data_IF_198346452095
#
_entry.id   IF_198346452095
#
_cell.length_a   1.000
_cell.length_b   1.000
_cell.length_c   1.000
_cell.angle_alpha   90.00
_cell.angle_beta   90.00
_cell.angle_gamma   90.00
#
_symmetry.space_group_name_H-M   'P 1'
#
loop_
_entity.id
_entity.type
_entity.pdbx_description
1 polymer ?
#
# COMPACT_ATOMS: atom_id res chain seq x y z
N UNK A 1 11.67 -12.15 -17.05
CA UNK A 1 10.47 -12.24 -16.07
C UNK A 1 9.73 -11.06 -16.37
N UNK A 2 8.16 -11.00 -16.42
CA UNK A 2 8.04 -10.46 -16.13
C UNK A 2 6.66 -10.54 -14.89
N UNK A 3 6.01 -9.35 -14.28
CA UNK A 3 5.50 -10.35 -12.89
C UNK A 3 4.12 -9.49 -13.08
N UNK A 4 3.21 -10.30 -12.78
CA UNK A 4 1.63 -9.46 -13.05
C UNK A 4 0.58 -9.85 -11.92
N UNK A 5 0.62 -8.80 -11.30
CA UNK A 5 0.36 -8.92 -9.54
C UNK A 5 -1.23 -8.25 -9.48
N UNK A 6 -2.07 -9.68 -9.22
CA UNK A 6 -3.24 -8.95 -8.93
C UNK A 6 -3.45 -8.08 -7.70
N UNK A 7 -4.59 -7.28 -7.49
CA UNK A 7 -4.94 -7.04 -6.41
C UNK A 7 -5.79 -7.62 -5.77
N UNK A 8 -5.61 -7.71 -4.66
CA UNK A 8 -6.01 -9.01 -3.17
C UNK A 8 -6.58 -7.91 -2.33
N UNK A 9 -7.99 -7.76 -2.05
CA UNK A 9 -8.76 -6.70 -1.66
C UNK A 9 -9.01 -7.70 -0.34
N UNK A 10 -9.11 -9.30 0.32
CA UNK A 10 -9.22 -10.14 1.48
C UNK A 10 -8.48 -11.48 1.16
N UNK A 11 -8.39 -11.82 2.09
CA UNK A 11 -7.88 -13.40 2.31
C UNK A 11 -6.46 -13.35 1.39
N UNK A 12 -5.36 -12.74 1.70
CA UNK A 12 -3.98 -12.56 1.96
C UNK A 12 -3.39 -12.14 2.82
N UNK A 13 -1.88 -12.55 2.90
CA UNK A 13 -0.78 -12.36 4.02
C UNK A 13 0.49 -11.47 3.55
N UNK A 14 0.51 -10.55 4.07
CA UNK A 14 1.75 -9.58 3.60
C UNK A 14 2.86 -10.02 4.38
N UNK A 15 4.12 -10.45 3.63
CA UNK A 15 5.23 -10.70 3.97
C UNK A 15 6.21 -9.69 3.52
N UNK A 16 7.36 -9.54 4.77
CA UNK A 16 8.43 -8.75 4.03
C UNK A 16 9.03 -9.77 3.10
N UNK A 17 9.57 -8.85 2.53
CA UNK A 17 10.99 -9.28 1.34
C UNK A 17 11.78 -9.89 1.43
N UNK A 18 12.63 -10.03 3.08
CA UNK A 18 13.52 -10.30 3.71
C UNK A 18 13.30 -12.13 3.92
N UNK A 19 12.13 -12.38 4.54
CA UNK A 19 11.45 -13.79 4.32
C UNK A 19 11.75 -14.66 3.44
N UNK A 20 10.66 -14.33 1.78
CA UNK A 20 11.07 -14.15 1.05
C UNK A 20 11.94 -14.86 0.14
N UNK A 21 13.08 -13.74 0.35
CA UNK A 21 14.32 -13.89 -0.20
C UNK A 21 15.72 -14.62 0.65
N UNK A 22 15.58 -14.61 2.23
CA UNK A 22 16.48 -15.23 2.53
C UNK A 22 16.84 -16.72 2.30
N UNK A 23 18.38 -16.17 1.39
CA UNK A 23 19.47 -17.26 1.10
C UNK A 23 19.66 -18.22 1.85
N UNK A 24 19.55 -18.11 3.18
CA UNK A 24 19.65 -19.54 4.14
C UNK A 24 18.72 -20.56 3.96
N UNK A 25 17.75 -20.29 3.45
CA UNK A 25 16.72 -21.14 3.51
C UNK A 25 16.33 -21.96 2.23
N UNK A 26 16.00 -22.56 2.41
CA UNK A 26 15.53 -23.74 1.27
C UNK A 26 14.26 -23.14 0.88
N UNK A 27 13.74 -23.47 -0.43
CA UNK A 27 12.65 -23.15 -1.29
C UNK A 27 11.24 -23.41 -0.45
N UNK A 28 11.60 -25.24 0.33
CA UNK A 28 10.72 -25.48 1.15
C UNK A 28 10.18 -25.03 2.65
N UNK A 29 11.42 -24.75 2.90
CA UNK A 29 11.40 -24.03 4.49
C UNK A 29 10.57 -22.34 4.60
N UNK A 30 11.02 -22.08 3.49
CA UNK A 30 10.18 -20.34 3.31
C UNK A 30 8.76 -20.87 2.62
N UNK A 31 8.81 -21.88 1.90
CA UNK A 31 7.44 -22.25 1.22
C UNK A 31 5.99 -22.46 2.80
N UNK A 32 6.90 -23.47 3.73
CA UNK A 32 6.05 -23.79 4.64
C UNK A 32 5.89 -22.56 5.58
N UNK A 33 6.83 -22.00 6.13
CA UNK A 33 7.13 -20.64 6.68
C UNK A 33 5.97 -19.20 6.54
N UNK A 34 5.69 -19.44 4.65
CA UNK A 34 4.80 -18.35 4.60
C UNK A 34 3.60 -19.24 4.69
N UNK A 35 3.26 -20.34 4.98
CA UNK A 35 1.79 -20.55 4.77
C UNK A 35 1.68 -20.62 6.77
N UNK A 36 2.79 -21.65 7.55
CA UNK A 36 2.43 -20.57 8.93
C UNK A 36 2.25 -19.51 9.37
N UNK A 37 3.24 -18.17 9.00
CA UNK A 37 2.90 -16.85 8.49
C UNK A 37 1.27 -16.32 8.14
N UNK A 38 0.96 -17.42 7.45
CA UNK A 38 -0.88 -17.27 6.83
C UNK A 38 -2.01 -17.58 8.04
N UNK A 39 -1.64 -18.19 9.33
CA UNK A 39 -2.60 -18.92 9.70
C UNK A 39 -2.56 -17.48 11.48
N UNK A 40 -4.13 -17.93 11.60
CA UNK A 40 -4.55 -17.33 13.07
C UNK A 40 -3.75 -17.31 14.17
N UNK A 41 -3.37 -16.71 14.86
CA UNK A 41 -2.84 -17.21 16.20
C UNK A 41 -3.50 -17.79 16.79
N UNK A 42 -2.54 -18.92 17.70
CA UNK A 42 -3.12 -19.93 18.44
C UNK A 42 -3.63 -21.19 17.39
N UNK A 43 -3.16 -21.62 15.99
CA UNK A 43 -3.37 -22.39 15.10
C UNK A 43 -2.50 -23.55 15.07
N UNK A 44 -2.89 -24.79 14.84
CA UNK A 44 -2.29 -25.78 15.72
C UNK A 44 -2.14 -26.64 14.09
N UNK A 45 -0.75 -26.27 13.84
CA UNK A 45 -0.17 -27.08 13.11
C UNK A 45 0.95 -28.54 13.74
N UNK A 46 1.03 -29.48 13.32
CA UNK A 46 1.91 -30.45 13.28
C UNK A 46 2.76 -31.06 12.60
N UNK A 47 3.50 -31.55 11.71
CA UNK A 47 4.02 -32.50 10.96
C UNK A 47 3.36 -33.25 10.33
N UNK A 48 2.14 -33.89 10.38
CA UNK A 48 1.36 -34.89 10.09
C UNK A 48 0.59 -33.54 9.18
N UNK A 49 -0.20 -33.03 9.92
CA UNK A 49 -1.22 -31.89 9.07
C UNK A 49 -0.55 -31.10 8.34
N UNK A 50 0.81 -30.76 8.28
CA UNK A 50 1.26 -30.07 7.24
C UNK A 50 1.88 -30.93 5.85
N UNK A 51 1.96 -32.21 6.40
CA UNK A 51 2.59 -32.73 5.18
C UNK A 51 1.36 -33.95 4.59
N UNK A 52 -0.03 -33.64 5.20
CA UNK A 52 -1.07 -34.72 4.91
C UNK A 52 -1.35 -33.72 3.49
N UNK A 53 -1.17 -32.26 3.99
CA UNK A 53 -2.07 -31.38 2.85
C UNK A 53 -0.82 -31.18 1.92
N UNK A 54 0.68 -31.71 1.82
CA UNK A 54 1.35 -31.61 0.85
C UNK A 54 1.96 -33.18 0.71
N UNK A 55 1.15 -33.96 0.26
CA UNK A 55 1.82 -35.35 0.17
C UNK A 55 2.49 -35.31 -0.86
N UNK A 56 2.95 -34.33 -1.41
CA UNK A 56 4.29 -34.73 -2.58
C UNK A 56 5.60 -34.51 -1.72
N UNK A 57 5.39 -33.99 -0.79
CA UNK A 57 6.71 -33.94 0.50
C UNK A 57 6.67 -34.31 1.28
N UNK A 58 5.64 -35.07 2.05
CA UNK A 58 5.42 -36.29 3.00
C UNK A 58 6.05 -35.58 4.32
N UNK A 59 6.39 -36.76 4.99
CA UNK A 59 6.57 -35.94 6.75
C UNK A 59 8.23 -36.13 6.88
N UNK A 60 8.87 -36.73 6.12
CA UNK A 60 10.08 -36.46 5.71
C UNK A 60 10.50 -34.87 5.41
N UNK A 61 9.97 -34.72 4.50
CA UNK A 61 10.27 -33.01 3.78
C UNK A 61 9.66 -31.96 4.65
N UNK A 62 8.42 -32.31 5.21
CA UNK A 62 7.47 -31.39 6.51
C UNK A 62 9.33 -31.41 7.29
N UNK A 63 9.23 -32.49 8.12
CA UNK A 63 9.71 -32.45 9.31
C UNK A 63 11.68 -31.43 9.40
N UNK A 64 12.10 -32.03 7.89
CA UNK A 64 13.53 -31.35 7.51
C UNK A 64 13.45 -29.63 7.40
N UNK A 65 12.25 -29.57 6.38
CA UNK A 65 12.29 -27.96 6.55
C UNK A 65 11.89 -27.20 7.73
N UNK A 66 11.16 -28.02 8.77
CA UNK A 66 10.79 -27.03 10.17
C UNK A 66 11.95 -27.81 10.84
N UNK A 67 13.24 -28.26 10.95
CA UNK A 67 14.51 -28.39 11.70
C UNK A 67 15.04 -27.49 11.40
N UNK A 68 15.16 -27.21 9.65
CA UNK A 68 15.92 -25.74 9.28
C UNK A 68 15.18 -24.46 9.68
N UNK A 69 14.59 -24.34 9.76
CA UNK A 69 13.58 -22.89 10.17
C UNK A 69 13.96 -23.06 11.91
N UNK A 70 14.24 -24.21 12.55
CA UNK A 70 14.45 -24.00 13.99
C UNK A 70 16.18 -23.54 14.33
N UNK A 71 16.94 -24.65 13.17
CA UNK A 71 18.21 -23.98 13.11
C UNK A 71 18.53 -22.41 12.31
N UNK A 72 17.84 -21.78 11.81
CA UNK A 72 17.64 -20.06 11.77
C UNK A 72 16.57 -19.68 12.02
N UNK A 73 16.56 -19.31 13.24
CA UNK A 73 15.44 -18.98 14.92
C UNK A 73 14.18 -18.48 14.07
N UNK A 74 13.37 -19.25 12.68
CA UNK A 74 12.54 -18.84 12.47
C UNK A 74 11.28 -19.37 12.90
N UNK A 75 11.24 -20.72 13.51
CA UNK A 75 9.98 -21.72 14.41
C UNK A 75 11.10 -21.84 15.85
N UNK A 76 10.21 -21.60 16.68
CA UNK A 76 11.06 -22.07 17.94
C UNK A 76 9.67 -22.47 18.90
N UNK A 77 10.24 -23.95 19.88
CA UNK A 77 9.17 -24.04 20.63
C UNK A 77 9.89 -24.29 21.62
N UNK A 78 8.71 -23.42 23.38
CA UNK A 78 9.27 -22.97 24.33
C UNK A 78 8.07 -23.54 25.12
N UNK A 79 8.80 -24.95 26.17
CA UNK A 79 8.19 -25.59 27.17
C UNK A 79 7.78 -25.02 28.56
N UNK A 80 7.07 -24.42 28.48
CA UNK A 80 6.16 -23.86 30.10
C UNK A 80 5.68 -24.58 31.01
N UNK A 81 6.41 -24.82 32.35
CA UNK A 81 5.56 -25.49 33.08
C UNK A 81 4.82 -23.91 34.05
N UNK A 82 3.69 -24.58 33.77
CA UNK A 82 2.76 -24.22 34.88
C UNK A 82 3.13 -24.14 35.99
N UNK A 83 3.02 -22.76 36.87
CA UNK A 83 4.01 -23.08 38.05
C UNK A 83 2.37 -23.64 38.97
N UNK A 84 1.57 -23.09 38.88
CA UNK A 84 0.22 -23.31 39.54
C UNK A 84 -0.65 -25.03 39.61
N UNK A 85 -0.03 -25.58 38.34
CA UNK A 85 -0.86 -26.82 38.14
C UNK A 85 0.27 -27.67 37.96
N UNK A 86 1.67 -27.78 37.94
CA UNK A 86 2.79 -28.15 37.64
C UNK A 86 2.80 -28.44 36.50
N UNK A 87 1.89 -28.18 35.15
CA UNK A 87 2.11 -28.80 34.33
C UNK A 87 2.53 -28.66 32.81
N UNK A 88 3.44 -29.24 32.24
CA UNK A 88 4.19 -28.75 31.15
C UNK A 88 3.23 -28.44 29.90
N UNK A 89 3.08 -26.96 29.44
CA UNK A 89 2.70 -26.43 28.01
C UNK A 89 3.95 -26.76 27.47
N UNK A 90 3.97 -27.01 25.81
CA UNK A 90 4.43 -26.62 25.19
C UNK A 90 4.19 -25.44 23.81
N UNK A 91 4.27 -24.32 23.56
CA UNK A 91 4.13 -23.43 23.16
C UNK A 91 4.99 -22.85 21.21
N UNK A 92 4.35 -22.64 20.47
CA UNK A 92 4.98 -22.72 19.29
C UNK A 92 5.30 -21.50 19.12
N UNK A 93 5.90 -20.59 18.62
CA UNK A 93 6.67 -19.26 18.18
C UNK A 93 6.73 -19.28 16.76
N UNK A 94 6.52 -18.60 16.05
CA UNK A 94 7.03 -18.64 14.33
C UNK A 94 7.31 -17.15 14.23
N UNK A 95 8.29 -16.67 13.52
CA UNK A 95 8.72 -15.25 13.42
C UNK A 95 8.74 -15.33 11.85
N UNK A 96 8.12 -13.58 11.78
CA UNK A 96 8.95 -12.73 10.44
C UNK A 96 10.46 -12.76 10.59
N UNK A 97 10.68 -12.28 11.12
CA UNK A 97 12.16 -11.90 11.55
C UNK A 97 12.85 -12.40 12.78
N UNK A 98 13.46 -13.56 12.83
CA UNK A 98 14.20 -14.06 13.85
C UNK A 98 14.79 -13.10 14.79
N UNK A 99 14.79 -13.58 15.80
CA UNK A 99 15.06 -12.17 16.91
C UNK A 99 16.75 -12.46 17.26
N UNK A 100 17.63 -11.51 16.41
CA UNK A 100 19.20 -11.64 16.46
C UNK A 100 19.18 -11.40 15.36
N UNK A 101 18.55 -11.81 14.05
CA UNK A 101 18.88 -11.53 12.63
C UNK A 101 19.87 -10.34 12.88
N UNK A 102 19.54 -8.85 12.76
CA UNK A 102 20.40 -7.37 12.58
C UNK A 102 21.78 -7.89 13.51
N UNK A 103 22.28 -8.13 14.69
CA UNK A 103 23.35 -8.97 14.65
C UNK A 103 24.23 -9.80 13.92
N UNK A 104 24.09 -10.19 12.66
CA UNK A 104 24.48 -11.04 11.80
C UNK A 104 25.45 -10.46 10.35
N UNK A 105 24.42 -8.94 10.40
CA UNK A 105 25.23 -8.03 9.41
C UNK A 105 25.96 -7.60 9.05
N UNK A 106 27.65 -8.15 9.41
CA UNK A 106 28.87 -7.70 9.86
C UNK A 106 29.82 -8.86 9.59
N UNK A 107 29.91 -9.56 9.41
CA UNK A 107 30.92 -11.02 9.16
C UNK A 107 30.67 -11.75 7.68
N UNK A 108 31.31 -11.48 6.67
CA UNK A 108 31.97 -12.86 6.05
C UNK A 108 32.44 -13.98 6.19
N UNK A 109 32.15 -14.91 6.95
CA UNK A 109 32.78 -16.00 7.31
C UNK A 109 32.09 -17.13 7.78
N UNK A 110 32.33 -18.37 7.56
CA UNK A 110 31.07 -19.44 8.37
C UNK A 110 31.25 -19.51 9.48
N UNK A 111 30.37 -19.29 10.45
CA UNK A 111 30.08 -19.18 12.09
C UNK A 111 30.15 -20.90 12.39
N UNK A 112 32.04 -21.25 12.25
CA UNK A 112 32.44 -22.40 13.07
C UNK A 112 31.98 -22.22 14.29
N UNK A 113 30.99 -22.07 15.21
CA UNK A 113 30.92 -21.84 16.58
C UNK A 113 29.67 -22.05 17.22
N UNK A 114 29.42 -23.05 17.84
CA UNK A 114 28.41 -23.77 18.67
C UNK A 114 27.87 -22.90 19.93
N UNK A 115 26.22 -22.19 19.37
CA UNK A 115 25.96 -21.22 20.18
C UNK A 115 25.42 -22.40 21.65
N UNK A 116 26.47 -22.30 22.96
CA UNK A 116 25.88 -23.02 23.95
C UNK A 116 24.96 -22.24 24.72
N UNK A 117 23.41 -22.91 24.78
CA UNK A 117 22.04 -22.44 25.15
C UNK A 117 20.82 -23.19 25.15
N UNK A 118 20.78 -24.75 24.38
CA UNK A 118 19.67 -25.36 24.32
C UNK A 118 18.99 -25.87 25.76
N UNK A 119 18.08 -25.21 25.83
CA UNK A 119 17.41 -26.34 27.42
C UNK A 119 16.91 -27.60 26.89
N UNK A 120 17.50 -28.25 28.39
CA UNK A 120 17.04 -29.85 28.20
C UNK A 120 15.43 -30.51 27.54
N UNK A 121 15.54 -30.97 26.15
CA UNK A 121 14.76 -31.77 25.96
C UNK A 121 14.24 -33.35 26.48
N UNK A 122 14.07 -33.04 28.00
CA UNK A 122 13.89 -34.35 28.55
C UNK A 122 12.34 -35.27 28.06
N UNK A 123 13.21 -36.68 27.28
CA UNK A 123 12.43 -37.35 27.08
C UNK A 123 11.98 -38.09 28.48
N UNK A 124 10.55 -38.68 28.49
CA UNK A 124 10.50 -39.58 30.02
C UNK A 124 10.59 -40.87 29.15
N UNK A 125 11.03 -41.17 30.24
CA UNK A 125 12.21 -42.57 30.50
C UNK A 125 11.29 -43.83 31.24
N UNK A 126 10.67 -44.56 30.69
CA UNK A 126 10.18 -45.39 31.12
C UNK A 126 9.87 -46.68 30.31
N UNK A 127 10.32 -48.37 30.53
CA UNK A 127 11.23 -48.84 31.69
C UNK A 127 11.80 -50.12 31.23
N UNK A 128 13.21 -50.59 31.26
CA UNK A 128 13.42 -52.00 31.24
C UNK A 128 12.86 -52.57 31.94
N UNK A 129 12.25 -54.05 31.42
CA UNK A 129 11.80 -55.20 32.28
C UNK A 129 12.72 -56.20 30.99
N UNK A 130 12.90 -57.11 31.19
CA UNK A 130 13.57 -58.38 30.98
C UNK A 130 12.92 -59.67 31.22
N UNK A 131 13.69 -60.60 30.16
CA UNK A 131 13.61 -62.17 30.00
C UNK A 131 11.91 -62.86 29.73
N UNK A 132 11.35 -63.55 28.51
CA UNK A 132 10.39 -64.22 28.12
C UNK A 132 10.72 -64.64 27.45
N UNK A 133 10.91 -66.67 27.25
CA UNK A 133 11.00 -66.82 25.93
C UNK A 133 8.93 -67.78 25.40
N UNK A 134 9.65 -68.37 24.63
CA UNK A 134 8.62 -69.58 23.72
C UNK A 134 7.78 -68.44 22.73
N UNK A 135 7.03 -68.94 21.43
CA UNK A 135 7.52 -70.28 20.24
C UNK A 135 6.95 -70.26 19.37
N UNK A 136 7.47 -70.65 18.58
CA UNK A 136 6.78 -71.83 17.24
C UNK A 136 6.24 -70.58 15.77
N UNK A 137 6.88 -71.34 15.06
CA UNK A 137 6.61 -71.13 13.66
C UNK A 137 5.15 -71.21 13.13
N UNK A 138 4.92 -71.13 11.65
CA UNK A 138 5.97 -71.39 10.66
C UNK A 138 5.51 -69.94 9.10
N UNK A 139 6.18 -69.73 8.91
CA UNK A 139 6.53 -69.39 7.21
C UNK A 139 5.63 -69.62 6.02
N UNK A 140 5.38 -69.03 5.32
CA UNK A 140 4.69 -69.05 4.34
C UNK A 140 5.09 -67.77 2.96
N UNK A 141 6.05 -69.32 1.70
CA UNK A 141 6.33 -68.25 0.92
C UNK A 141 5.88 -67.64 -0.80
N UNK A 142 6.38 -67.43 -1.67
CA UNK A 142 5.81 -66.84 -3.02
C UNK A 142 4.58 -65.58 -3.21
N UNK A 143 4.48 -65.15 -4.48
CA UNK A 143 5.42 -65.04 -5.19
C UNK A 143 5.53 -63.94 -5.77
N UNK A 144 6.71 -63.76 -7.36
CA UNK A 144 6.79 -62.90 -8.15
C UNK A 144 5.77 -62.88 -9.10
N UNK A 145 5.51 -61.50 -9.92
CA UNK A 145 6.29 -60.89 -10.64
C UNK A 145 5.82 -60.05 -11.64
N UNK A 146 5.93 -58.56 -11.59
CA UNK A 146 6.04 -58.31 -12.82
C UNK A 146 5.83 -56.13 -12.84
N UNK A 147 7.37 -55.66 -13.74
CA UNK A 147 6.85 -54.44 -14.11
C UNK A 147 7.07 -54.98 -15.74
N UNK A 148 6.57 -53.95 -16.72
CA UNK A 148 7.94 -53.12 -17.14
C UNK A 148 7.37 -51.49 -17.48
N UNK A 149 8.78 -51.03 -17.12
CA UNK A 149 8.95 -50.00 -18.17
C UNK A 149 8.01 -48.79 -18.87
N UNK A 150 8.85 -48.01 -19.61
CA UNK A 150 8.58 -46.31 -19.87
C UNK A 150 8.27 -45.68 -21.00
N UNK A 151 8.00 -44.72 -21.34
CA UNK A 151 9.22 -43.63 -22.67
C UNK A 151 8.80 -41.87 -22.36
N UNK A 152 9.96 -41.79 -22.74
CA UNK A 152 9.97 -40.21 -23.01
C UNK A 152 10.71 -40.35 -24.47
N UNK A 153 11.18 -39.26 -25.59
CA UNK A 153 11.34 -37.55 -25.20
C UNK A 153 10.04 -36.83 -26.00
N UNK A 154 10.28 -35.58 -26.17
CA UNK A 154 10.56 -34.41 -25.93
C UNK A 154 11.53 -34.26 -27.64
N UNK A 155 12.15 -33.15 -27.76
CA UNK A 155 11.72 -31.70 -27.53
C UNK A 155 11.36 -30.43 -28.03
N UNK A 156 11.36 -28.76 -27.94
CA UNK A 156 11.59 -27.94 -29.15
C UNK A 156 10.43 -27.39 -29.46
N UNK A 157 10.10 -25.30 -29.89
CA UNK A 157 10.86 -25.14 -30.17
C UNK A 157 10.65 -23.23 -30.06
N UNK A 158 11.03 -22.55 -30.26
CA UNK A 158 12.38 -21.78 -30.41
C UNK A 158 13.14 -20.23 -29.79
N UNK A 159 13.76 -19.61 -30.40
CA UNK A 159 14.40 -18.48 -30.03
C UNK A 159 14.20 -17.10 -30.74
N UNK A 160 14.03 -15.90 -30.13
CA UNK A 160 14.43 -14.44 -30.44
C UNK A 160 13.40 -13.94 -31.58
N UNK A 161 14.47 -13.14 -31.48
CA UNK A 161 14.55 -11.34 -31.15
C UNK A 161 14.13 -10.17 -31.48
N UNK A 162 13.55 -9.37 -30.67
CA UNK A 162 13.70 -7.51 -31.65
C UNK A 162 13.36 -7.03 -30.11
N UNK A 163 13.83 -5.44 -30.62
CA UNK A 163 13.89 -4.44 -29.14
C UNK A 163 12.53 -3.29 -29.51
N UNK A 164 11.69 -2.77 -28.31
CA UNK A 164 11.25 -1.49 -28.29
C UNK A 164 9.62 -1.38 -29.40
N UNK A 165 8.85 -0.70 -29.08
CA UNK A 165 8.34 0.72 -28.24
C UNK A 165 7.62 0.76 -27.00
N UNK A 166 7.69 2.02 -26.61
CA UNK A 166 7.20 2.53 -25.27
C UNK A 166 5.60 2.93 -25.66
N UNK A 167 4.89 2.52 -24.44
CA UNK A 167 3.24 3.24 -24.06
C UNK A 167 3.08 2.97 -22.77
N UNK A 168 2.61 3.85 -22.45
CA UNK A 168 1.45 4.47 -21.21
C UNK A 168 0.37 3.76 -20.87
N UNK A 169 -0.37 3.85 -19.52
CA UNK A 169 0.71 4.36 -18.18
C UNK A 169 -1.11 4.04 -16.77
N UNK A 170 -0.44 4.98 -16.35
CA UNK A 170 -1.27 4.85 -14.81
C UNK A 170 -0.52 6.23 -14.06
N UNK A 171 -1.32 7.24 -14.10
CA UNK A 171 -0.24 8.56 -13.61
C UNK A 171 0.53 8.80 -12.25
N UNK A 172 1.56 9.10 -12.12
CA UNK A 172 2.51 9.53 -10.74
C UNK A 172 1.59 10.91 -10.51
N UNK A 173 0.79 10.69 -8.87
CA UNK A 173 0.43 11.91 -8.67
C UNK A 173 1.15 12.86 -8.60
N UNK A 174 0.65 13.98 -9.10
CA UNK A 174 2.09 15.98 -8.72
C UNK A 174 2.22 15.67 -7.34
N UNK A 175 3.89 15.76 -7.03
CA UNK A 175 3.98 15.78 -5.74
C UNK A 175 3.60 17.47 -4.99
N UNK A 176 3.07 18.07 -6.07
CA UNK A 176 2.44 19.66 -4.98
C UNK A 176 0.65 18.88 -4.76
N UNK A 177 0.36 18.08 -5.16
CA UNK A 177 -1.34 17.06 -4.79
C UNK A 177 -0.72 16.46 -3.78
N UNK A 178 0.20 15.69 -3.59
CA UNK A 178 0.22 15.09 -2.35
C UNK A 178 0.81 15.72 -1.31
N UNK A 179 1.90 17.13 -1.25
CA UNK A 179 2.10 17.12 -0.51
C UNK A 179 0.77 18.63 0.28
N UNK A 180 -0.19 18.91 -0.59
CA UNK A 180 -1.48 19.42 -0.02
C UNK A 180 -2.31 18.26 -0.13
N UNK A 181 -2.22 17.18 0.57
CA UNK A 181 -2.93 15.93 0.57
C UNK A 181 -2.42 15.81 2.31
N UNK A 182 -0.95 15.68 2.17
CA UNK A 182 -0.54 15.67 3.73
C UNK A 182 -0.96 16.56 4.53
N UNK A 183 -0.69 18.01 3.90
CA UNK A 183 -1.29 19.38 4.72
C UNK A 183 -2.71 18.97 5.47
N UNK A 184 -3.44 18.67 4.79
CA UNK A 184 -4.89 18.37 5.00
C UNK A 184 -4.70 17.07 5.87
N UNK A 185 -4.43 16.45 5.84
CA UNK A 185 -4.20 15.20 6.76
C UNK A 185 -3.42 15.68 8.51
N UNK A 186 -2.48 16.60 8.36
CA UNK A 186 -1.99 17.21 9.55
C UNK A 186 -3.27 18.07 9.78
N UNK A 187 -3.61 19.16 9.38
CA UNK A 187 -4.72 19.99 9.54
C UNK A 187 -5.64 19.59 10.36
N UNK A 188 -6.18 18.07 9.80
CA UNK A 188 -7.21 17.35 10.24
C UNK A 188 -7.42 17.39 11.93
N UNK A 189 -6.46 16.91 12.33
CA UNK A 189 -5.69 16.56 13.88
C UNK A 189 -6.00 17.62 14.75
N UNK A 190 -6.03 18.88 14.40
CA UNK A 190 -6.51 20.59 14.90
C UNK A 190 -7.69 20.51 15.24
N UNK A 191 -8.79 19.98 14.35
CA UNK A 191 -10.45 20.25 14.24
C UNK A 191 -10.80 19.09 14.83
N UNK A 192 -9.77 17.77 14.59
CA UNK A 192 -10.62 16.76 15.49
C UNK A 192 -9.28 15.98 15.96
N UNK A 193 -9.61 16.36 17.59
CA UNK A 193 -8.36 16.00 18.15
C UNK A 193 -8.36 14.39 17.95
N UNK A 194 -9.58 13.51 18.26
CA UNK A 194 -9.53 12.01 17.61
C UNK A 194 -8.52 11.32 16.95
N UNK A 195 -8.58 12.38 15.75
CA UNK A 195 -8.03 12.13 14.55
C UNK A 195 -5.97 12.33 14.14
N UNK A 196 -5.86 12.88 15.48
CA UNK A 196 -4.45 13.79 15.19
C UNK A 196 -3.97 12.33 14.78
N UNK A 197 -2.29 12.82 13.77
CA UNK A 197 -1.38 12.04 13.46
C UNK A 197 -0.51 12.68 13.42
N UNK A 198 0.54 11.77 13.45
CA UNK A 198 1.78 12.38 12.99
C UNK A 198 2.55 12.86 11.51
N UNK A 199 3.81 13.90 11.49
CA UNK A 199 3.69 13.99 10.51
C UNK A 199 4.25 12.55 9.53
N UNK A 200 4.93 11.50 10.01
CA UNK A 200 4.99 10.66 9.21
C UNK A 200 3.91 9.98 8.46
N UNK A 201 2.83 9.69 9.68
CA UNK A 201 1.55 9.26 9.14
C UNK A 201 0.57 10.02 8.43
N UNK A 202 0.58 11.34 8.23
CA UNK A 202 0.02 12.10 7.56
C UNK A 202 0.92 12.52 6.10
N UNK A 203 2.06 11.98 6.04
CA UNK A 203 2.80 11.47 4.17
C UNK A 203 2.56 10.14 3.77
N UNK A 204 2.38 8.99 4.86
CA UNK A 204 2.31 7.82 4.77
C UNK A 204 0.38 7.76 3.76
N UNK A 205 -0.36 8.39 4.13
CA UNK A 205 -2.10 8.38 3.84
C UNK A 205 -1.63 9.49 2.67
N UNK A 206 -1.46 10.97 2.57
CA UNK A 206 -1.14 11.85 1.70
C UNK A 206 -1.48 10.62 0.24
N UNK A 207 -0.84 9.62 -0.57
CA UNK A 207 -1.35 9.31 -1.41
C UNK A 207 -2.80 9.08 -1.82
N UNK A 208 -3.43 8.19 -0.64
CA UNK A 208 -4.78 7.93 -0.52
C UNK A 208 -5.43 9.25 -0.57
N UNK A 209 -5.27 9.94 0.67
CA UNK A 209 -5.93 11.52 0.21
C UNK A 209 -6.00 12.21 -0.87
N UNK A 210 -4.36 12.06 -1.60
CA UNK A 210 -4.65 13.04 -2.81
C UNK A 210 -5.69 12.11 -4.55
N UNK A 211 -5.83 10.92 -3.95
CA UNK A 211 -6.79 9.99 -4.97
C UNK A 211 -8.18 10.83 -4.37
N UNK A 212 -8.44 11.12 -3.57
CA UNK A 212 -10.08 12.13 -3.40
C UNK A 212 -10.06 13.56 -4.11
N UNK A 213 -9.00 14.25 -4.01
CA UNK A 213 -8.72 15.68 -4.38
C UNK A 213 -8.96 15.72 -6.03
N UNK A 214 -8.01 14.60 -6.39
CA UNK A 214 -7.94 14.41 -7.40
C UNK A 214 -9.49 14.01 -7.92
N UNK A 215 -10.73 13.33 -7.58
CA UNK A 215 -11.50 12.97 -8.20
C UNK A 215 -13.11 14.30 -7.75
N UNK A 216 -11.92 15.58 -7.41
CA UNK A 216 -12.94 17.07 -7.41
C UNK A 216 -13.37 16.56 -5.67
N UNK A 217 -13.27 16.21 -5.08
CA UNK A 217 -13.84 16.49 -3.31
C UNK A 217 -12.57 17.83 -2.74
N UNK A 218 -13.58 18.39 -2.32
CA UNK A 218 -12.64 19.56 -1.60
C UNK A 218 -12.37 19.45 -0.23
N UNK A 219 -11.45 19.62 0.22
CA UNK A 219 -10.29 19.77 1.45
C UNK A 219 -11.67 19.57 2.43
N UNK A 220 -12.65 20.55 2.46
CA UNK A 220 -13.96 20.90 3.32
C UNK A 220 -14.76 19.71 3.50
N UNK A 221 -15.19 19.01 2.34
CA UNK A 221 -16.00 17.85 2.03
C UNK A 221 -14.80 16.55 2.64
N UNK A 222 -13.81 16.53 2.13
CA UNK A 222 -13.16 15.84 2.45
C UNK A 222 -12.54 15.86 3.98
N UNK A 223 -12.30 16.82 4.84
CA UNK A 223 -12.67 16.52 5.89
C UNK A 223 -13.15 15.94 6.46
N UNK A 224 -14.94 16.40 6.20
CA UNK A 224 -16.10 16.14 6.57
C UNK A 224 -16.35 15.00 6.67
N UNK A 225 -16.24 14.06 5.97
CA UNK A 225 -16.02 13.06 5.50
C UNK A 225 -15.26 11.88 6.18
N UNK A 226 -13.89 12.54 6.40
CA UNK A 226 -13.46 11.73 7.04
C UNK A 226 -13.50 11.68 9.01
N UNK A 227 -14.24 12.77 9.33
CA UNK A 227 -14.91 13.14 10.56
C UNK A 227 -16.15 12.28 11.14
N UNK A 228 -16.83 12.44 9.91
CA UNK A 228 -18.42 12.22 9.84
C UNK A 228 -18.57 10.63 10.71
N UNK A 229 -20.13 10.64 11.55
CA UNK A 229 -20.11 9.52 12.23
C UNK A 229 -18.52 8.58 13.31
N UNK A 230 -18.04 9.32 13.84
CA UNK A 230 -17.02 8.82 14.59
C UNK A 230 -17.40 8.04 16.20
N UNK A 231 -16.77 6.88 16.06
CA UNK A 231 -16.80 6.68 17.38
C UNK A 231 -16.30 7.48 18.70
N UNK A 232 -16.96 7.75 20.00
CA UNK A 232 -16.95 7.84 21.09
C UNK A 232 -15.30 8.28 21.14
N UNK A 233 -14.63 6.89 21.20
CA UNK A 233 -13.13 6.96 21.57
C UNK A 233 -12.11 6.36 20.24
N UNK A 234 -11.24 6.93 20.00
CA UNK A 234 -10.54 6.18 18.76
C UNK A 234 -9.24 5.64 18.87
N UNK A 235 -8.99 4.73 19.15
CA UNK A 235 -8.10 3.92 19.59
C UNK A 235 -6.81 3.94 18.64
N UNK A 236 -7.28 4.10 17.12
CA UNK A 236 -6.11 3.96 16.03
C UNK A 236 -6.19 5.00 15.09
N UNK A 237 -6.09 6.14 14.71
CA UNK A 237 -6.82 6.99 14.11
C UNK A 237 -6.06 6.71 12.53
N UNK A 238 -4.76 6.51 12.56
CA UNK A 238 -4.16 6.21 11.27
C UNK A 238 -4.66 5.36 10.04
N UNK A 239 -5.43 3.89 10.81
CA UNK A 239 -5.75 2.68 10.20
C UNK A 239 -7.41 3.28 10.17
N UNK A 240 -7.89 3.97 11.14
CA UNK A 240 -9.20 4.25 10.89
C UNK A 240 -9.53 5.27 9.59
N UNK A 241 -7.88 6.48 9.04
CA UNK A 241 -8.27 7.56 8.34
C UNK A 241 -8.10 6.51 7.50
N UNK A 242 -6.96 5.22 7.22
CA UNK A 242 -6.66 4.39 5.88
C UNK A 242 -7.81 4.01 5.93
N UNK A 243 -8.40 3.39 6.40
CA UNK A 243 -9.67 2.38 6.08
C UNK A 243 -10.91 3.08 5.53
N UNK A 244 -11.06 4.46 5.69
CA UNK A 244 -12.22 5.28 5.35
C UNK A 244 -11.72 6.33 4.00
N UNK A 245 -10.53 6.24 3.95
CA UNK A 245 -9.88 7.10 2.86
C UNK A 245 -9.75 5.51 1.54
N UNK A 246 -9.76 4.74 1.88
CA UNK A 246 -9.58 3.34 0.51
C UNK A 246 -11.47 3.18 0.90
N UNK A 247 -11.88 2.67 1.54
CA UNK A 247 -13.56 2.26 1.12
C UNK A 247 -14.96 3.16 1.38
N UNK A 248 -14.60 4.24 1.62
CA UNK A 248 -15.35 5.10 1.20
C UNK A 248 -14.94 6.47 0.51
N UNK A 249 -14.02 5.61 -0.54
CA UNK A 249 -13.65 6.55 -1.49
C UNK A 249 -14.89 7.33 -2.43
N UNK A 250 -15.04 8.44 -2.50
CA UNK A 250 -16.43 9.00 -3.83
C UNK A 250 -16.36 8.57 -5.14
N UNK A 251 -17.40 8.45 -5.85
CA UNK A 251 -17.36 8.66 -7.29
C UNK A 251 -16.67 9.67 -7.85
N UNK A 252 -15.98 9.00 -9.32
CA UNK A 252 -15.46 10.57 -9.82
C UNK A 252 -16.41 11.40 -10.16
N UNK A 253 -16.26 12.59 -10.02
CA UNK A 253 -17.11 13.93 -10.22
C UNK A 253 -16.95 14.35 -11.37
N UNK A 254 -17.25 14.05 -12.44
CA UNK A 254 -17.35 14.59 -13.85
C UNK A 254 -17.33 15.61 -13.76
N UNK A 255 -16.85 16.99 -14.52
CA UNK A 255 -16.91 17.90 -14.76
C UNK A 255 -18.52 18.66 -15.11
N UNK A 256 -19.55 17.72 -15.16
CA UNK A 256 -20.80 17.78 -15.20
C UNK A 256 -21.42 17.88 -14.11
N UNK A 257 -20.83 17.05 -13.42
CA UNK A 257 -21.21 16.89 -12.30
C UNK A 257 -21.13 17.95 -10.92
N UNK A 258 -19.85 18.72 -11.18
CA UNK A 258 -19.16 20.01 -10.51
C UNK A 258 -19.77 21.21 -10.81
N UNK A 259 -20.36 20.83 -12.28
CA UNK A 259 -20.84 22.64 -12.52
C UNK A 259 -22.33 22.07 -11.77
N UNK A 260 -22.85 22.80 -10.89
CA UNK A 260 -23.97 23.27 -10.31
C UNK A 260 -24.51 23.55 -11.49
N UNK A 261 -25.87 23.35 -11.72
CA UNK A 261 -26.59 23.65 -12.82
C UNK A 261 -27.04 25.68 -12.70
N UNK A 262 -26.35 25.77 -13.83
CA UNK A 262 -26.81 27.25 -14.16
C UNK A 262 -27.89 27.63 -13.90
N UNK A 263 -28.16 28.29 -12.91
CA UNK A 263 -29.31 29.25 -12.24
C UNK A 263 -30.12 30.02 -13.86
N UNK A 264 -31.41 29.33 -14.72
CA UNK A 264 -31.80 30.03 -15.64
C UNK A 264 -31.45 31.69 -15.91
N UNK A 265 -31.22 32.08 -16.57
CA UNK A 265 -30.91 33.50 -16.98
C UNK A 265 -32.14 34.28 -16.19
N UNK A 266 -32.02 35.62 -15.36
CA UNK A 266 -33.03 35.92 -14.82
C UNK A 266 -33.74 36.87 -16.25
N UNK A 267 -34.87 36.33 -16.05
CA UNK A 267 -36.00 36.72 -17.13
C UNK A 267 -36.34 38.83 -17.39
N UNK A 268 -36.64 39.39 -18.55
CA UNK A 268 -37.25 40.45 -18.33
C UNK A 268 -38.45 40.66 -17.86
N UNK A 269 -38.39 41.59 -17.26
CA UNK A 269 -39.71 41.78 -16.70
C UNK A 269 -40.77 42.10 -17.64
N UNK A 270 -40.94 42.87 -18.62
CA UNK A 270 -41.61 43.11 -19.52
C UNK A 270 -41.59 42.11 -20.93
N UNK A 271 -40.76 41.66 -21.46
CA UNK A 271 -40.75 40.90 -22.84
C UNK A 271 -40.14 39.94 -22.36
N UNK A 272 -39.82 39.54 -21.27
CA UNK A 272 -39.60 37.95 -20.97
C UNK A 272 -37.87 37.56 -21.65
N UNK A 273 -37.32 38.28 -22.42
CA UNK A 273 -36.05 37.32 -22.77
C UNK A 273 -35.14 37.90 -21.68
N UNK A 274 -33.82 36.75 -21.40
CA UNK A 274 -33.18 36.36 -20.86
C UNK A 274 -32.25 37.48 -20.85
N UNK A 275 -32.00 37.94 -19.63
CA UNK A 275 -31.23 38.98 -19.12
C UNK A 275 -29.70 38.59 -19.18
N UNK A 276 -28.29 39.96 -19.51
CA UNK A 276 -27.23 39.42 -19.58
C UNK A 276 -26.40 38.88 -17.83
N UNK A 277 -25.81 38.04 -18.16
CA UNK A 277 -25.04 37.26 -17.41
C UNK A 277 -24.83 37.36 -15.59
N UNK A 278 -24.86 38.21 -14.83
CA UNK A 278 -24.77 38.63 -13.55
C UNK A 278 -25.96 39.32 -13.35
N UNK A 279 -26.88 39.81 -14.35
CA UNK A 279 -28.33 40.57 -13.87
C UNK A 279 -29.42 39.19 -12.94
N UNK A 280 -30.12 39.50 -12.55
CA UNK A 280 -30.64 38.86 -11.27
C UNK A 280 -31.98 39.06 -11.74
N UNK A 281 -32.24 40.15 -11.58
CA UNK A 281 -33.95 41.06 -11.98
C UNK A 281 -33.31 42.08 -12.93
N UNK A 282 -34.79 42.83 -13.46
CA UNK A 282 -34.59 44.12 -14.36
C UNK A 282 -35.51 44.14 -15.77
N UNK A 283 -35.34 44.75 -16.31
CA UNK A 283 -35.65 44.75 -17.74
C UNK A 283 -34.66 44.74 -18.69
N UNK A 284 -34.45 44.47 -19.80
CA UNK A 284 -33.34 43.79 -21.06
C UNK A 284 -33.26 45.38 -21.15
N UNK A 285 -32.00 45.93 -22.09
CA UNK A 285 -32.07 46.99 -22.90
C UNK A 285 -32.92 47.40 -23.77
N UNK A 286 -33.13 46.63 -24.14
CA UNK A 286 -34.65 46.98 -25.14
C UNK A 286 -35.54 47.74 -24.76
N UNK A 287 -36.00 47.29 -23.79
CA UNK A 287 -37.08 47.51 -22.75
C UNK A 287 -36.65 48.53 -22.37
N UNK A 288 -35.17 48.66 -21.97
CA UNK A 288 -34.87 49.95 -20.98
C UNK A 288 -34.56 51.39 -22.10
N UNK A 289 -34.76 51.17 -23.69
CA UNK A 289 -34.76 51.69 -24.94
C UNK A 289 -33.09 51.91 -24.75
N UNK A 290 -32.05 51.02 -24.59
CA UNK A 290 -30.42 51.23 -24.47
C UNK A 290 -30.78 50.50 -25.72
N UNK A 291 -30.09 50.83 -26.70
CA UNK A 291 -29.56 50.53 -27.93
C UNK A 291 -28.36 49.62 -28.14
N UNK A 292 -28.38 48.31 -28.37
CA UNK A 292 -27.67 46.99 -28.51
C UNK A 292 -26.17 47.74 -29.45
N UNK A 293 -25.10 48.51 -28.27
CA UNK A 293 -23.96 48.29 -29.49
C UNK A 293 -23.55 46.85 -30.09
N UNK A 294 -23.99 46.42 -30.98
CA UNK A 294 -23.67 45.58 -31.97
C UNK A 294 -22.34 44.52 -31.74
N UNK A 295 -22.36 43.68 -31.71
CA UNK A 295 -21.37 42.39 -32.00
C UNK A 295 -19.67 42.91 -31.74
N UNK A 296 -19.43 42.83 -30.96
CA UNK A 296 -18.18 42.75 -30.44
C UNK A 296 -18.02 41.24 -30.37
N UNK A 297 -17.83 40.52 -31.49
CA UNK A 297 -17.47 39.12 -31.73
C UNK A 297 -16.30 38.66 -31.13
N UNK A 298 -16.11 37.56 -30.34
CA UNK A 298 -14.91 36.94 -29.76
C UNK A 298 -14.10 36.40 -30.85
N UNK A 299 -13.53 37.27 -31.87
CA UNK A 299 -12.23 37.22 -32.40
C UNK A 299 -10.86 37.06 -31.31
N UNK A 300 -10.29 35.81 -31.52
CA UNK A 300 -9.29 35.44 -30.69
C UNK A 300 -8.50 37.17 -30.75
N UNK A 301 -8.07 37.86 -29.74
CA UNK A 301 -7.11 38.68 -29.22
C UNK A 301 -5.83 38.20 -29.79
N UNK A 302 -6.14 38.68 -31.37
CA UNK A 302 -4.63 37.70 -32.43
C UNK A 302 -3.46 38.88 -31.49
N UNK A 303 -2.43 37.57 -30.66
CA UNK A 303 -1.23 37.88 -30.29
C UNK A 303 -0.49 39.28 -30.01
N UNK A 304 -0.33 39.39 -29.16
CA UNK A 304 -0.21 40.95 -28.90
C UNK A 304 1.32 41.17 -28.56
N UNK A 305 2.54 41.50 -29.69
CA UNK A 305 3.50 41.17 -29.72
C UNK A 305 4.24 42.02 -28.51
N UNK A 306 4.94 40.80 -27.91
CA UNK A 306 5.96 41.23 -26.69
C UNK A 306 7.00 42.01 -27.10
N UNK A 307 6.61 43.86 -27.15
CA UNK A 307 7.43 44.57 -27.69
C UNK A 307 8.77 44.64 -26.54
N UNK A 308 9.67 43.77 -26.70
CA UNK A 308 10.64 43.61 -25.90
C UNK A 308 11.88 44.61 -25.65
N UNK A 309 11.75 45.97 -26.13
CA UNK A 309 12.48 46.42 -26.30
C UNK A 309 12.23 47.99 -24.94
N UNK A 310 11.33 47.82 -24.44
CA UNK A 310 11.38 49.01 -23.62
C UNK A 310 11.20 48.17 -21.97
N UNK A 311 12.20 47.39 -21.74
CA UNK A 311 12.46 47.27 -20.78
C UNK A 311 13.68 47.94 -20.55
N UNK A 312 14.52 48.59 -20.94
CA UNK A 312 16.01 49.61 -20.33
C UNK A 312 15.66 51.05 -19.87
N UNK A 313 14.18 51.47 -20.94
CA UNK A 313 13.90 52.67 -19.70
C UNK A 313 13.15 52.91 -19.11
N UNK A 314 11.89 51.57 -18.65
CA UNK A 314 11.69 51.73 -17.31
C UNK A 314 12.17 50.92 -16.23
N UNK A 315 13.49 50.58 -16.26
CA UNK A 315 14.54 50.22 -15.42
C UNK A 315 15.40 51.80 -14.74
N UNK A 316 15.78 52.39 -16.17
CA UNK A 316 16.14 53.84 -15.81
C UNK A 316 15.01 54.72 -14.69
N UNK A 317 13.93 54.28 -15.48
CA UNK A 317 12.59 55.82 -14.43
C UNK A 317 12.52 55.57 -13.23
N UNK A 318 12.77 54.03 -12.95
CA UNK A 318 13.12 53.27 -11.47
C UNK A 318 14.14 54.03 -10.40
N UNK A 319 14.90 53.69 -11.39
CA UNK A 319 16.62 54.08 -10.71
C UNK A 319 16.73 55.81 -10.66
N UNK A 320 16.05 56.02 -10.99
CA UNK A 320 15.62 58.12 -11.01
C UNK A 320 14.97 58.32 -9.83
N UNK A 321 13.78 57.94 -9.57
CA UNK A 321 13.19 57.78 -8.39
C UNK A 321 13.12 57.14 -7.24
N UNK A 322 14.29 56.19 -7.17
CA UNK A 322 14.63 55.73 -6.39
C UNK A 322 15.98 56.09 -5.50
N UNK A 323 16.94 57.81 -6.38
CA UNK A 323 17.65 58.15 -5.74
C UNK A 323 17.23 59.87 -5.43
N UNK A 324 15.89 59.61 -5.00
CA UNK A 324 15.61 61.00 -4.58
C UNK A 324 16.16 62.38 -4.92
N UNK A 325 16.20 63.08 -6.27
CA UNK A 325 16.19 64.12 -6.50
C UNK A 325 14.80 64.54 -6.32
N UNK A 326 14.73 65.95 -6.41
CA UNK A 326 13.54 66.71 -6.52
C UNK A 326 13.70 67.40 -7.92
N UNK A 327 13.04 67.95 -9.05
CA UNK A 327 13.08 68.06 -10.24
C UNK A 327 12.93 70.33 -9.80
N UNK A 328 13.52 70.66 -10.31
CA UNK A 328 13.68 72.17 -10.39
C UNK A 328 12.41 72.72 -11.51
N UNK A 329 12.24 74.05 -10.90
CA UNK A 329 11.26 74.48 -12.26
C UNK A 329 11.69 74.97 -13.14
N UNK A 330 10.85 74.74 -14.38
CA UNK A 330 11.13 75.10 -15.94
C UNK A 330 11.41 76.80 -15.91
N UNK A 331 12.52 77.50 -16.18
CA UNK A 331 12.08 78.78 -16.89
C UNK A 331 10.91 79.47 -17.26
N UNK A 332 10.67 80.58 -17.60
CA UNK A 332 9.07 80.88 -18.09
C UNK A 332 9.62 81.47 -20.05
#
# INVERSE_FOLDING_TARGET
MRIHNSAHARHFTVLANSVLRDRRLSFTARGILCHLLSLPDGAREDVRTLADRNPRLGRRGVAQALDELIQYGYYVRRTHRDETTGRLRTETYVYESPPGADRAGGAEGPPTGTPTGSPTSVRPGTGRAAGGKAGASPEGEKNQEKEPSPKEPDPARELGPGPVEAGAGAGAQKPELLARAAALLARLGVHEPKLALSAADSLTLAPMAARWLDRGVTELETRSLLADGLPPVVHAPKSLLAARLERKLPAHRTSRDAAAPAAPPAECADCRDPLPSGQTTGICGECAGVARTGDRSLADPAPVPLAADLVPDRVGHLRALLRGGRPAPEPS
#
